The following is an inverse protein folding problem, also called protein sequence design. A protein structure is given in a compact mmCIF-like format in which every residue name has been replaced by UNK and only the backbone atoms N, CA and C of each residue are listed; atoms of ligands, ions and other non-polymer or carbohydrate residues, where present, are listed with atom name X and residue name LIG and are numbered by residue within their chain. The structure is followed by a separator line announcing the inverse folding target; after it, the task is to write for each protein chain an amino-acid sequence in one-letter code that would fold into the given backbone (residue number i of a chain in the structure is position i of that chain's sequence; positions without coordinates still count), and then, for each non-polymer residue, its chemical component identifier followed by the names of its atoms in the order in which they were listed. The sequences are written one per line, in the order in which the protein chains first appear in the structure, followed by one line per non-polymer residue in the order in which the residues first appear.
data_IF_140633702343
#
_entry.id   IF_140633702343
#
_cell.length_a   1.000
_cell.length_b   1.000
_cell.length_c   1.000
_cell.angle_alpha   90.00
_cell.angle_beta   90.00
_cell.angle_gamma   90.00
#
_symmetry.space_group_name_H-M   'P 1'
#
loop_
_entity.id
_entity.type
_entity.pdbx_description
1 polymer ?
#
# COMPACT_ATOMS: atom_id res chain seq x y z
N UNK A 1 -14.00 -24.15 -15.35
CA UNK A 1 -14.94 -23.62 -13.75
C UNK A 1 -13.30 -22.96 -13.51
N UNK A 2 -13.79 -21.36 -12.65
CA UNK A 2 -12.38 -21.12 -11.72
C UNK A 2 -12.37 -21.89 -10.61
N UNK A 3 -10.83 -22.12 -10.14
CA UNK A 3 -11.21 -22.98 -9.00
C UNK A 3 -10.74 -22.40 -7.53
N UNK A 4 -11.55 -22.76 -6.08
CA UNK A 4 -11.48 -22.15 -5.39
C UNK A 4 -10.10 -21.00 -4.95
N UNK A 5 -8.95 -21.41 -5.55
CA UNK A 5 -7.83 -20.78 -5.14
C UNK A 5 -7.65 -19.27 -6.45
N UNK A 6 -8.02 -19.86 -7.23
CA UNK A 6 -8.39 -18.11 -8.54
C UNK A 6 -9.59 -17.25 -8.12
N UNK A 7 -10.25 -17.65 -6.99
CA UNK A 7 -11.35 -16.99 -6.86
C UNK A 7 -10.45 -16.38 -5.20
N UNK A 8 -10.00 -16.99 -4.81
CA UNK A 8 -9.12 -16.42 -3.29
C UNK A 8 -8.67 -15.44 -4.03
N UNK A 9 -7.67 -15.37 -5.08
CA UNK A 9 -6.83 -14.96 -6.09
C UNK A 9 -7.09 -13.37 -6.20
N UNK A 10 -8.85 -13.28 -6.73
CA UNK A 10 -9.25 -12.11 -7.70
C UNK A 10 -8.74 -10.97 -6.20
N UNK A 11 -9.67 -10.88 -4.90
CA UNK A 11 -9.40 -9.67 -4.28
C UNK A 11 -8.16 -8.95 -4.05
N UNK A 12 -7.35 -9.73 -3.61
CA UNK A 12 -5.53 -9.47 -3.80
C UNK A 12 -5.64 -8.50 -5.05
N UNK A 13 -5.48 -9.27 -6.04
CA UNK A 13 -5.27 -8.67 -7.59
C UNK A 13 -5.95 -7.85 -7.66
N UNK A 14 -7.50 -7.08 -7.47
CA UNK A 14 -8.01 -6.03 -7.63
C UNK A 14 -7.84 -4.87 -6.58
N UNK A 15 -7.48 -5.22 -5.21
CA UNK A 15 -6.53 -3.94 -4.54
C UNK A 15 -5.59 -3.74 -4.71
N UNK A 16 -4.55 -4.43 -5.36
CA UNK A 16 -2.87 -4.59 -6.00
C UNK A 16 -3.23 -3.52 -7.47
N UNK A 17 -3.93 -4.07 -8.19
CA UNK A 17 -4.43 -3.27 -9.84
C UNK A 17 -4.76 -1.78 -9.59
N UNK A 18 -5.80 -1.71 -8.58
CA UNK A 18 -6.92 -0.48 -8.04
C UNK A 18 -5.87 0.89 -8.90
N UNK A 19 -4.66 1.12 -7.91
CA UNK A 19 -4.17 2.34 -8.17
C UNK A 19 -3.89 2.75 -10.12
N UNK A 20 -3.19 1.43 -10.43
CA UNK A 20 -3.33 1.63 -11.76
C UNK A 20 -4.39 1.72 -12.72
N UNK A 21 -5.33 1.19 -12.49
CA UNK A 21 -6.72 1.18 -13.04
C UNK A 21 -7.31 2.63 -12.78
N UNK A 22 -7.22 3.22 -11.98
CA UNK A 22 -7.45 4.44 -11.86
C UNK A 22 -6.67 5.30 -12.49
N UNK A 23 -5.30 5.22 -13.14
CA UNK A 23 -4.75 6.04 -14.31
C UNK A 23 -5.17 6.13 -15.58
N UNK A 24 -5.65 4.96 -15.69
CA UNK A 24 -6.06 4.29 -17.33
C UNK A 24 -7.88 4.72 -17.01
N UNK A 25 -8.27 4.56 -15.81
CA UNK A 25 -9.66 4.97 -16.40
C UNK A 25 -9.87 6.89 -15.96
N UNK A 26 -9.01 7.47 -15.43
CA UNK A 26 -9.22 8.71 -15.38
C UNK A 26 -8.45 9.52 -16.96
N UNK A 27 -7.58 9.49 -17.09
CA UNK A 27 -7.26 9.06 -18.42
C UNK A 27 -7.88 8.52 -19.74
N UNK A 28 -8.74 7.45 -19.79
CA UNK A 28 -9.53 7.65 -20.53
C UNK A 28 -10.78 8.49 -20.61
N UNK A 29 -10.99 8.86 -19.11
CA UNK A 29 -12.46 9.59 -19.40
C UNK A 29 -11.66 10.65 -19.44
N UNK A 30 -10.86 11.69 -19.26
CA UNK A 30 -10.60 12.93 -19.54
C UNK A 30 -10.35 12.81 -20.80
N UNK A 31 -10.20 11.95 -21.91
CA UNK A 31 -9.38 12.14 -23.34
C UNK A 31 -11.30 11.84 -23.86
N UNK A 32 -11.77 10.64 -23.77
CA UNK A 32 -13.13 10.61 -23.76
C UNK A 32 -14.28 11.81 -23.84
N UNK A 33 -14.45 12.22 -22.69
CA UNK A 33 -15.52 13.49 -22.66
C UNK A 33 -14.56 15.05 -22.30
N UNK A 34 -13.53 14.89 -22.82
CA UNK A 34 -12.81 16.35 -22.94
C UNK A 34 -12.84 16.60 -21.57
N UNK A 35 -12.51 16.04 -20.44
CA UNK A 35 -12.96 16.86 -18.94
C UNK A 35 -12.06 17.28 -18.73
N UNK A 36 -12.06 18.97 -18.42
CA UNK A 36 -11.12 19.17 -17.53
C UNK A 36 -10.25 19.00 -15.96
N UNK A 37 -11.60 18.74 -15.17
CA UNK A 37 -11.46 18.04 -13.83
C UNK A 37 -10.61 16.64 -13.77
N UNK A 38 -10.95 16.30 -14.91
CA UNK A 38 -10.51 14.65 -14.97
C UNK A 38 -9.14 14.91 -15.53
N UNK A 39 -9.07 15.94 -16.69
CA UNK A 39 -7.37 15.81 -17.09
C UNK A 39 -6.63 16.39 -16.04
N UNK A 40 -6.89 17.07 -14.60
CA UNK A 40 -6.77 17.90 -13.88
C UNK A 40 -6.05 16.48 -12.59
N UNK A 41 -6.87 15.64 -12.47
CA UNK A 41 -6.81 14.64 -11.45
C UNK A 41 -5.71 13.88 -12.19
N UNK A 42 -5.47 13.78 -13.74
CA UNK A 42 -5.11 12.66 -14.17
C UNK A 42 -3.27 13.47 -13.70
N UNK A 43 -3.49 14.27 -14.08
CA UNK A 43 -2.03 15.43 -14.11
C UNK A 43 -1.56 14.98 -12.44
N UNK A 44 -2.24 15.13 -11.34
CA UNK A 44 -2.36 15.22 -9.97
C UNK A 44 -1.48 13.93 -10.00
N UNK A 45 -2.23 12.77 -10.54
CA UNK A 45 -2.00 11.34 -10.23
C UNK A 45 -0.35 11.12 -10.70
N UNK A 46 -0.02 11.49 -12.08
CA UNK A 46 1.49 11.37 -12.63
C UNK A 46 2.56 12.29 -11.70
N UNK A 47 2.37 13.35 -11.29
CA UNK A 47 2.93 14.31 -10.42
C UNK A 47 3.35 13.92 -9.27
N UNK A 48 2.26 13.02 -8.27
CA UNK A 48 2.31 11.88 -7.62
C UNK A 48 2.97 10.62 -7.74
N UNK A 49 2.96 10.12 -8.46
CA UNK A 49 3.85 8.69 -8.92
C UNK A 49 5.38 9.17 -9.09
N UNK A 50 5.60 10.48 -10.00
CA UNK A 50 6.71 11.00 -9.92
C UNK A 50 7.79 11.23 -8.61
N UNK A 51 6.89 12.03 -8.08
CA UNK A 51 7.88 13.01 -6.82
C UNK A 51 7.44 11.21 -5.98
N UNK A 52 7.12 9.95 -5.92
CA UNK A 52 7.00 8.81 -4.96
C UNK A 52 7.91 8.33 -5.36
N UNK A 53 8.18 8.22 -6.89
CA UNK A 53 9.98 7.51 -7.55
C UNK A 53 11.01 8.76 -7.18
N UNK A 54 11.07 10.08 -7.16
CA UNK A 54 11.87 10.82 -6.66
C UNK A 54 12.08 10.54 -5.00
N UNK A 55 11.54 10.47 -3.94
CA UNK A 55 11.34 10.15 -3.07
C UNK A 55 11.93 8.85 -2.44
N UNK A 56 11.64 7.49 -3.49
CA UNK A 56 12.63 6.53 -3.28
C UNK A 56 14.06 6.69 -3.83
N UNK A 57 14.30 7.43 -4.67
CA UNK A 57 15.53 8.02 -5.44
C UNK A 57 16.47 8.80 -3.60
N UNK A 58 15.91 9.86 -3.59
CA UNK A 58 16.38 10.59 -2.72
C UNK A 58 16.82 9.89 -0.78
N UNK A 59 15.81 9.38 -0.58
CA UNK A 59 16.18 7.59 0.37
C UNK A 59 17.11 7.21 0.80
N UNK A 60 16.90 6.01 -0.93
CA UNK A 60 18.64 5.94 -1.24
C UNK A 60 19.90 6.48 -1.65
N UNK A 61 19.44 7.60 -1.58
CA UNK A 61 21.07 8.07 -1.88
C UNK A 61 21.30 8.93 -0.84
N UNK A 62 19.93 9.20 0.14
CA UNK A 62 20.51 9.75 2.11
C UNK A 62 21.28 8.55 2.64
N UNK A 63 20.15 7.73 2.82
CA UNK A 63 20.53 6.26 3.93
C UNK A 63 21.54 5.09 2.99
N UNK A 64 21.57 5.12 1.89
CA UNK A 64 22.51 4.15 1.48
C UNK A 64 21.33 3.00 0.77
N UNK A 65 21.72 1.95 0.08
CA UNK A 65 20.69 1.11 -0.53
C UNK A 65 20.65 -0.10 1.19
N UNK A 66 20.62 -0.22 1.60
CA UNK A 66 21.19 -1.03 2.62
C UNK A 66 20.30 -0.96 3.90
N UNK A 67 20.04 0.51 3.59
CA UNK A 67 19.15 1.13 4.83
C UNK A 67 17.56 0.25 5.35
N UNK A 68 17.40 -0.52 6.73
CA UNK A 68 16.73 -1.59 6.95
C UNK A 68 15.15 -0.97 6.33
N UNK A 69 14.96 0.90 6.88
CA UNK A 69 13.91 0.87 6.46
C UNK A 69 13.40 1.15 4.88
N UNK A 70 14.51 1.24 4.22
CA UNK A 70 14.22 1.10 2.93
C UNK A 70 14.64 -0.25 2.43
N UNK A 71 14.98 -1.32 2.83
CA UNK A 71 14.04 -2.49 2.34
C UNK A 71 13.14 -3.13 2.44
N UNK A 72 12.33 -3.84 1.54
CA UNK A 72 11.18 -4.67 1.32
C UNK A 72 11.94 -6.03 2.63
N UNK A 73 10.27 -6.46 3.04
CA UNK A 73 10.51 -7.57 4.08
C UNK A 73 10.65 -8.79 2.58
N UNK A 74 11.63 -9.60 3.88
CA UNK A 74 12.82 -10.54 2.43
C UNK A 74 12.01 -11.03 2.05
N UNK A 75 10.76 -11.89 1.67
CA UNK A 75 9.94 -12.59 1.18
C UNK A 75 9.10 -11.79 -0.01
N UNK A 76 9.77 -10.50 0.00
CA UNK A 76 8.67 -9.38 -0.56
C UNK A 76 9.04 -9.31 -2.39
N UNK A 77 7.64 -10.40 -2.99
CA UNK A 77 8.05 -10.63 -4.32
C UNK A 77 7.54 -9.49 -5.28
N UNK A 78 8.08 -8.84 -6.05
CA UNK A 78 7.67 -7.88 -7.46
C UNK A 78 7.24 -9.07 -8.81
N UNK A 79 6.61 -8.85 -9.32
CA UNK A 79 5.65 -9.32 -10.35
C UNK A 79 4.66 -8.65 -10.96
N UNK A 80 4.84 -7.38 -11.26
CA UNK A 80 4.04 -6.60 -11.96
C UNK A 80 2.78 -6.56 -11.27
N UNK A 81 1.99 -6.60 -12.17
CA UNK A 81 0.19 -6.27 -12.05
C UNK A 81 -0.42 -7.35 -11.39
N UNK A 82 0.24 -8.66 -12.01
CA UNK A 82 -0.75 -10.15 -11.81
C UNK A 82 0.67 -11.08 -11.16
N UNK A 83 0.69 -11.09 -9.60
CA UNK A 83 1.77 -11.59 -8.88
C UNK A 83 2.07 -13.27 -9.09
N UNK A 84 1.15 -13.65 -9.25
CA UNK A 84 1.31 -15.15 -8.85
C UNK A 84 1.61 -15.91 -9.71
N UNK A 85 1.69 -15.40 -11.19
CA UNK A 85 2.15 -15.94 -12.50
C UNK A 85 3.75 -16.28 -12.35
N UNK A 86 4.66 -15.05 -11.92
CA UNK A 86 6.22 -15.27 -12.21
C UNK A 86 6.82 -14.07 -11.20
N UNK A 87 6.68 -14.49 -9.70
CA UNK A 87 7.57 -13.68 -8.56
C UNK A 87 8.68 -13.35 -9.04
N UNK A 88 9.37 -12.27 -9.00
CA UNK A 88 10.67 -12.05 -8.90
C UNK A 88 10.91 -11.37 -7.82
N UNK A 89 12.04 -11.42 -7.74
CA UNK A 89 12.62 -10.33 -6.32
C UNK A 89 12.62 -8.91 -6.29
N UNK A 90 11.88 -8.13 -5.55
CA UNK A 90 11.70 -6.65 -5.81
C UNK A 90 13.21 -5.89 -5.87
N UNK A 91 13.69 -5.04 -7.03
CA UNK A 91 14.65 -4.45 -7.28
C UNK A 91 14.39 -2.74 -6.84
N UNK A 92 13.10 -2.49 -6.68
CA UNK A 92 12.74 -1.25 -6.22
C UNK A 92 13.03 -0.90 -4.46
N UNK A 93 12.95 0.01 -3.84
CA UNK A 93 12.89 0.61 -2.42
C UNK A 93 11.67 0.47 -1.94
N UNK A 94 10.94 -0.12 -0.96
CA UNK A 94 10.30 -0.11 -0.21
C UNK A 94 9.63 0.92 0.86
N UNK A 95 10.60 1.93 0.83
CA UNK A 95 9.57 3.44 1.03
C UNK A 95 9.82 4.53 0.00
N UNK A 96 8.86 5.68 0.14
CA UNK A 96 7.64 5.17 0.25
C UNK A 96 6.48 4.51 -0.56
N UNK A 97 5.65 3.83 0.23
CA UNK A 97 4.75 2.44 -0.69
C UNK A 97 3.75 3.34 -1.83
N UNK A 98 4.13 2.93 -2.87
CA UNK A 98 3.20 3.82 -4.23
C UNK A 98 1.80 3.83 -4.11
N UNK A 99 1.75 2.06 -3.87
CA UNK A 99 0.12 2.29 -3.64
C UNK A 99 -0.68 2.60 -3.10
N UNK A 100 -0.18 2.68 -1.18
CA UNK A 100 -0.57 3.75 -0.35
C UNK A 100 -0.71 4.84 -0.85
N UNK A 101 0.47 5.79 -0.91
CA UNK A 101 0.34 7.60 -1.48
C UNK A 101 -0.44 7.35 -2.79
N UNK A 102 -0.41 6.81 -3.88
CA UNK A 102 -1.78 6.64 -4.98
C UNK A 102 -3.07 6.35 -4.33
N UNK A 103 -3.69 5.53 -3.38
CA UNK A 103 -4.55 5.32 -3.17
C UNK A 103 -5.30 6.56 -1.83
N UNK A 104 -4.09 6.37 -0.96
CA UNK A 104 -4.65 7.81 -0.14
C UNK A 104 -4.59 9.30 -0.89
N UNK A 105 -3.85 9.54 -2.13
CA UNK A 105 -3.87 10.39 -2.94
C UNK A 105 -5.51 10.74 -3.74
N UNK A 106 -5.91 9.77 -4.11
CA UNK A 106 -7.08 9.66 -4.86
C UNK A 106 -8.63 9.83 -3.73
N UNK A 107 -8.04 9.23 -2.41
CA UNK A 107 -8.88 9.33 -1.42
C UNK A 107 -9.28 10.87 -1.00
N UNK A 108 -8.49 11.57 -0.62
CA UNK A 108 -8.31 12.80 -0.46
C UNK A 108 -8.98 13.76 -1.01
N UNK A 109 -8.73 13.68 -2.85
CA UNK A 109 -9.28 14.34 -3.65
C UNK A 109 -10.89 13.93 -3.85
N UNK A 110 -10.96 12.50 -3.96
CA UNK A 110 -12.65 12.15 -4.28
C UNK A 110 -13.73 12.59 -2.83
N UNK A 111 -13.33 12.88 -1.61
CA UNK A 111 -13.52 13.16 -0.20
C UNK A 111 -13.97 14.62 -0.17
N UNK A 112 -13.25 15.55 -1.12
CA UNK A 112 -13.57 17.07 -1.82
C UNK A 112 -14.47 16.88 -2.15
N UNK A 113 -14.84 16.09 -3.53
CA UNK A 113 -15.67 16.23 -4.36
C UNK A 113 -16.92 15.62 -3.48
N UNK A 114 -16.74 14.45 -2.44
CA UNK A 114 -17.70 13.88 -1.54
C UNK A 114 -18.39 15.18 -0.60
N UNK A 115 -17.64 15.94 -0.39
CA UNK A 115 -18.04 16.98 0.62
C UNK A 115 -18.30 18.43 0.39
N UNK A 116 -18.22 18.62 -1.31
CA UNK A 116 -19.18 19.22 -1.52
C UNK A 116 -20.63 19.28 -1.82
N UNK A 117 -21.04 18.01 -1.85
CA UNK A 117 -22.36 17.74 -2.18
C UNK A 117 -23.14 18.12 -3.73
N UNK A 118 -22.70 17.94 -4.55
CA UNK A 118 -22.70 18.27 -5.49
C UNK A 118 -23.83 17.27 -6.18
N UNK A 119 -25.04 17.79 -6.17
CA UNK A 119 -25.98 17.43 -5.88
C UNK A 119 -26.52 16.64 -7.12
N UNK A 120 -26.30 14.90 -7.04
CA UNK A 120 -26.73 14.31 -7.89
C UNK A 120 -28.08 14.95 -8.29
N UNK A 121 -28.76 14.11 -9.32
CA UNK A 121 -30.11 14.69 -10.08
C UNK A 121 -30.88 14.60 -8.86
N UNK A 122 -30.51 13.88 -7.84
CA UNK A 122 -32.10 12.95 -7.05
C UNK A 122 -32.10 14.16 -5.76
N UNK A 123 -31.33 14.87 -5.48
CA UNK A 123 -31.31 15.76 -3.76
C UNK A 123 -30.64 14.90 -3.21
N UNK A 124 -29.79 15.04 -3.00
CA UNK A 124 -28.95 14.06 -1.51
C UNK A 124 -30.31 14.34 0.13
N UNK A 125 -30.14 13.00 0.11
CA UNK A 125 -30.67 13.26 1.40
C UNK A 125 -30.27 13.41 2.50
N UNK A 126 -30.06 14.76 3.43
CA UNK A 126 -29.93 15.43 4.01
C UNK A 126 -30.56 14.80 5.77
N UNK A 127 -29.79 15.00 6.33
CA UNK A 127 -30.43 14.10 7.74
C UNK A 127 -30.23 15.76 8.94
N UNK A 128 -31.20 16.31 9.10
CA UNK A 128 -31.34 17.34 10.00
C UNK A 128 -31.41 16.66 11.50
N UNK A 129 -29.95 16.90 12.26
CA UNK A 129 -29.97 16.41 13.75
C UNK A 129 -29.97 17.42 14.97
N UNK A 130 -31.44 17.48 15.55
CA UNK A 130 -31.49 18.62 16.26
C UNK A 130 -29.91 18.58 17.39
N UNK A 131 -29.46 19.69 17.79
CA UNK A 131 -28.60 19.03 18.66
C UNK A 131 -28.68 20.26 20.14
N UNK A 132 -30.06 20.49 20.24
CA UNK A 132 -30.83 21.45 21.24
C UNK A 132 -30.80 22.52 21.55
N UNK A 133 -29.84 23.33 22.12
CA UNK A 133 -29.27 25.04 21.94
C UNK A 133 -28.43 25.45 21.22
N UNK A 134 -27.73 24.34 20.70
CA UNK A 134 -26.42 24.34 19.54
C UNK A 134 -26.96 24.61 17.95
N UNK A 135 -28.50 24.50 17.99
CA UNK A 135 -28.98 24.63 16.74
C UNK A 135 -29.09 23.06 15.97
N UNK A 136 -28.86 23.35 14.46
CA UNK A 136 -29.54 21.54 13.95
C UNK A 136 -27.73 21.74 12.99
N UNK A 137 -27.49 20.40 13.10
CA UNK A 137 -26.69 19.55 11.61
C UNK A 137 -27.04 19.28 10.81
N UNK A 138 -26.93 19.40 9.72
CA UNK A 138 -27.44 19.02 8.33
C UNK A 138 -26.02 18.02 8.14
N UNK A 139 -26.17 16.84 8.10
CA UNK A 139 -25.32 15.54 7.40
C UNK A 139 -25.38 14.93 6.29
N UNK A 140 -25.07 15.29 5.30
CA UNK A 140 -25.16 14.85 3.84
C UNK A 140 -24.67 13.34 3.81
N UNK A 141 -26.08 12.31 3.92
CA UNK A 141 -26.10 10.88 4.36
C UNK A 141 -25.21 10.04 2.94
N UNK A 142 -25.48 10.89 1.96
CA UNK A 142 -24.69 10.45 0.23
C UNK A 142 -23.12 10.76 0.46
N UNK A 143 -22.64 11.96 1.06
CA UNK A 143 -21.58 12.87 0.70
C UNK A 143 -20.55 11.54 2.07
N UNK A 144 -21.57 11.38 3.49
CA UNK A 144 -20.84 10.86 4.26
C UNK A 144 -20.41 8.85 3.61
N UNK A 145 -21.85 8.04 3.27
CA UNK A 145 -21.20 7.05 2.79
C UNK A 145 -20.76 7.00 1.41
N UNK A 146 -20.18 8.03 0.53
CA UNK A 146 -18.82 8.30 -0.82
C UNK A 146 -17.48 8.20 -0.01
N UNK A 147 -17.57 9.42 1.24
CA UNK A 147 -16.52 9.19 2.25
C UNK A 147 -16.15 7.76 2.68
N UNK A 148 -16.64 7.56 3.44
CA UNK A 148 -16.85 5.82 4.52
C UNK A 148 -16.02 4.93 2.90
N UNK A 149 -16.64 5.32 1.99
CA UNK A 149 -16.71 4.31 0.94
C UNK A 149 -14.77 4.00 0.47
N UNK A 150 -15.00 5.29 0.01
CA UNK A 150 -13.70 5.65 -0.77
C UNK A 150 -12.20 5.35 0.24
N UNK A 151 -12.41 5.81 1.73
CA UNK A 151 -11.47 5.32 2.20
C UNK A 151 -11.34 4.27 3.06
N UNK A 152 -12.05 3.51 2.98
CA UNK A 152 -12.29 1.87 2.98
C UNK A 152 -11.37 1.19 2.04
N UNK A 153 -11.59 1.48 1.04
CA UNK A 153 -10.87 1.32 -0.48
C UNK A 153 -9.33 1.51 -0.10
N UNK A 154 -9.52 3.05 0.04
CA UNK A 154 -7.83 3.25 0.11
C UNK A 154 -7.15 2.50 1.55
N UNK A 155 -7.95 2.73 2.53
CA UNK A 155 -7.22 1.63 3.80
C UNK A 155 -7.23 0.13 2.95
N UNK A 156 -8.32 -0.37 2.58
CA UNK A 156 -7.93 -1.96 1.84
C UNK A 156 -7.06 -2.15 1.05
N UNK A 157 -6.25 -1.35 0.32
CA UNK A 157 -5.07 -1.24 -0.53
C UNK A 157 -3.65 -0.76 0.53
N UNK A 158 -4.03 -0.14 1.04
CA UNK A 158 -3.18 -0.08 2.32
C UNK A 158 -2.47 -1.41 3.22
N UNK A 159 -3.69 -2.23 3.44
CA UNK A 159 -3.78 -3.15 4.21
C UNK A 159 -2.94 -4.22 3.12
N UNK A 160 -3.59 -4.69 1.94
CA UNK A 160 -3.48 -5.61 0.87
C UNK A 160 -1.52 -5.43 0.86
N UNK A 161 -1.07 -4.23 1.58
CA UNK A 161 0.37 -4.26 1.17
C UNK A 161 1.48 -4.65 2.33
N UNK A 162 0.35 -5.01 3.67
CA UNK A 162 1.10 -5.91 4.84
C UNK A 162 0.83 -6.87 5.09
N UNK A 163 1.86 -7.47 6.37
CA UNK A 163 1.63 -8.90 6.61
C UNK A 163 0.20 -8.68 7.09
N UNK A 164 -0.78 -8.08 7.46
CA UNK A 164 -1.90 -7.98 7.99
C UNK A 164 -2.97 -7.98 6.83
N UNK A 165 -3.00 -7.91 5.65
CA UNK A 165 -3.89 -7.47 4.39
C UNK A 165 -5.01 -8.76 4.66
N UNK A 166 -4.62 -10.04 5.43
CA UNK A 166 -5.46 -11.32 5.46
C UNK A 166 -5.95 -12.04 4.23
N UNK A 167 -6.60 -11.69 3.91
CA UNK A 167 -7.49 -12.31 2.84
C UNK A 167 -7.61 -11.40 1.78
N UNK A 168 -6.98 -9.93 1.76
CA UNK A 168 -6.80 -8.96 1.02
C UNK A 168 -4.86 -9.07 0.54
N UNK A 169 -3.90 -10.05 1.09
CA UNK A 169 -2.94 -10.15 1.22
C UNK A 169 -2.64 -11.04 -0.17
N UNK A 170 -1.77 -10.80 -0.91
CA UNK A 170 -0.83 -11.54 -1.88
C UNK A 170 -0.51 -13.07 -1.72
N UNK A 171 -0.93 -13.96 -2.10
CA UNK A 171 -0.50 -14.88 -1.70
C UNK A 171 0.66 -16.00 -3.10
N UNK A 172 1.86 -16.27 -2.56
CA UNK A 172 2.98 -16.52 -3.49
C UNK A 172 2.95 -18.30 -3.36
N UNK A 173 3.07 -19.13 -3.92
CA UNK A 173 2.78 -20.55 -3.62
C UNK A 173 1.96 -20.81 -2.32
N UNK A 174 0.99 -20.48 -1.89
CA UNK A 174 0.18 -20.77 -1.00
C UNK A 174 0.73 -20.08 0.57
N UNK A 175 1.71 -19.17 -0.12
CA UNK A 175 1.66 -18.10 1.53
C UNK A 175 1.90 -16.58 1.26
N UNK A 176 1.15 -16.04 2.29
CA UNK A 176 1.04 -15.19 2.41
C UNK A 176 2.24 -13.96 2.57
N UNK A 177 2.92 -12.99 1.36
CA UNK A 177 3.24 -12.22 1.18
C UNK A 177 3.73 -10.86 1.56
N UNK A 178 4.25 -10.06 2.57
CA UNK A 178 4.54 -8.79 3.14
C UNK A 178 4.96 -8.40 1.83
N UNK A 179 4.02 -7.50 1.20
CA UNK A 179 5.23 -5.89 0.12
C UNK A 179 5.87 -5.14 0.51
N UNK A 180 5.39 -4.55 1.95
CA UNK A 180 5.66 -3.80 2.65
C UNK A 180 5.52 -3.47 4.08
N UNK A 181 6.79 -2.75 4.59
CA UNK A 181 6.77 -3.13 6.07
C UNK A 181 5.24 -1.95 6.48
N UNK A 182 4.80 -1.73 7.74
CA UNK A 182 3.71 -1.40 8.23
C UNK A 182 4.15 0.67 7.88
N UNK A 183 4.76 0.94 8.28
CA UNK A 183 5.65 2.19 8.34
C UNK A 183 6.05 3.08 6.68
N UNK A 184 5.92 2.06 5.95
CA UNK A 184 6.03 2.23 4.43
C UNK A 184 5.06 2.58 3.68
N UNK A 185 3.83 1.82 4.29
CA UNK A 185 2.35 2.38 4.06
C UNK A 185 2.07 3.13 4.60
N UNK A 186 2.47 3.34 6.11
CA UNK A 186 1.92 4.76 6.42
C UNK A 186 2.25 5.73 6.33
N UNK A 187 3.59 5.94 5.63
CA UNK A 187 4.41 7.33 5.29
C UNK A 187 4.00 7.34 3.91
N UNK A 188 3.85 6.30 3.05
CA UNK A 188 3.16 6.38 1.83
C UNK A 188 1.61 6.63 1.92
N UNK A 189 0.98 6.41 2.50
CA UNK A 189 -0.44 6.77 2.62
C UNK A 189 -0.38 8.27 3.29
N UNK A 190 0.32 9.15 4.35
CA UNK A 190 0.06 10.38 4.84
C UNK A 190 0.75 11.12 3.99
N UNK A 191 2.05 10.69 2.93
CA UNK A 191 2.21 12.07 1.81
C UNK A 191 1.08 12.17 0.79
N UNK A 192 0.63 11.13 0.28
CA UNK A 192 -0.59 10.40 -1.21
C UNK A 192 -1.75 11.60 -0.36
N UNK A 193 -2.49 11.26 1.06
CA UNK A 193 -3.51 12.23 1.51
C UNK A 193 -2.94 13.59 1.42
N UNK A 194 -1.96 13.98 1.84
CA UNK A 194 -2.20 15.37 1.71
C UNK A 194 -1.73 16.39 0.72
N UNK A 195 -0.95 15.49 -0.12
CA UNK A 195 -0.49 15.94 -1.31
C UNK A 195 -1.90 16.11 -2.53
N UNK A 196 -2.90 15.25 -2.00
CA UNK A 196 -4.33 14.56 -2.84
C UNK A 196 -4.85 15.71 -2.23
N UNK A 197 -5.37 15.78 -0.96
CA UNK A 197 -6.08 17.05 -0.31
C UNK A 197 -4.78 18.90 -1.11
N UNK A 198 -3.82 19.26 -1.25
CA UNK A 198 -3.51 20.18 -2.04
C UNK A 198 -3.37 20.15 -3.56
N UNK A 199 -3.74 19.07 -3.93
CA UNK A 199 -4.33 19.26 -5.69
C UNK A 199 -5.66 19.50 -5.60
N UNK A 200 -6.47 18.95 -4.69
CA UNK A 200 -7.88 19.51 -4.64
C UNK A 200 -7.84 20.83 -4.00
N UNK A 201 -7.20 21.66 -3.25
CA UNK A 201 -7.28 22.77 -2.87
C UNK A 201 -6.82 23.78 -3.91
N UNK A 202 -5.78 23.33 -4.90
CA UNK A 202 -4.98 24.07 -6.01
C UNK A 202 -5.86 23.89 -6.95
N UNK A 203 -6.94 23.33 -7.23
CA UNK A 203 -7.63 23.09 -8.50
C UNK A 203 -8.68 24.00 -8.07
N UNK A 204 -9.14 24.41 -7.10
CA UNK A 204 -10.22 25.14 -6.15
C UNK A 204 -10.03 26.73 -6.05
N UNK A 205 -8.07 27.27 -6.46
CA UNK A 205 -7.54 28.34 -6.07
C UNK A 205 -7.69 28.67 -4.59
N UNK A 206 -7.81 27.55 -3.60
CA UNK A 206 -7.36 28.04 -2.63
C UNK A 206 -6.02 27.78 -1.66
N UNK A 207 -6.04 28.23 -1.01
CA UNK A 207 -4.31 28.18 0.24
C UNK A 207 -4.05 26.32 0.11
N UNK A 208 -3.47 26.01 -1.11
CA UNK A 208 -2.75 24.40 -0.62
C UNK A 208 -1.44 24.08 0.05
N UNK A 209 -0.54 25.24 -0.18
CA UNK A 209 0.88 25.52 0.27
C UNK A 209 0.77 24.85 1.91
N UNK A 210 -0.13 24.77 2.45
CA UNK A 210 0.28 24.79 3.97
C UNK A 210 -0.04 22.99 3.99
N UNK A 211 -0.96 22.50 3.33
CA UNK A 211 -0.58 20.74 3.38
C UNK A 211 0.38 20.47 2.31
N UNK A 212 0.85 21.04 1.45
CA UNK A 212 2.14 20.43 0.62
C UNK A 212 3.39 20.50 1.29
N UNK A 213 3.62 21.73 2.51
CA UNK A 213 4.51 21.80 3.58
C UNK A 213 4.54 20.72 4.57
N UNK A 214 3.27 20.43 4.61
CA UNK A 214 3.16 19.38 5.72
C UNK A 214 3.63 17.68 5.30
N UNK A 215 3.20 17.47 4.06
CA UNK A 215 3.94 16.69 3.14
C UNK A 215 5.59 16.65 3.10
N UNK A 216 5.75 18.03 3.12
CA UNK A 216 7.24 17.57 3.28
C UNK A 216 7.81 17.76 4.78
N UNK A 217 7.19 18.10 5.41
CA UNK A 217 7.74 17.37 7.19
C UNK A 217 7.27 15.86 7.12
N UNK A 218 6.72 15.82 6.46
CA UNK A 218 6.49 13.95 6.49
C UNK A 218 7.83 13.23 5.98
N UNK A 219 8.00 13.64 4.64
CA UNK A 219 9.29 13.11 4.51
C UNK A 219 10.17 13.61 5.53
N UNK A 220 10.94 14.81 6.02
CA UNK A 220 11.92 15.13 6.25
C UNK A 220 11.68 13.94 7.63
N UNK A 221 10.42 14.27 9.05
CA UNK A 221 10.45 12.99 9.32
C UNK A 221 11.00 11.84 9.30
N UNK A 222 10.39 11.65 8.36
CA UNK A 222 10.82 9.80 7.46
C UNK A 222 12.15 9.42 7.45
N UNK A 223 12.61 10.62 6.79
CA UNK A 223 14.16 10.85 6.44
C UNK A 223 14.82 10.07 8.14
N UNK A 224 14.35 11.62 8.85
CA UNK A 224 15.00 11.50 9.89
C UNK A 224 15.24 10.42 10.71
N UNK A 225 13.96 9.90 11.15
CA UNK A 225 13.77 8.34 11.72
C UNK A 225 14.17 7.14 10.82
N UNK A 226 14.51 7.11 10.00
CA UNK A 226 15.41 6.31 8.92
C UNK A 226 16.91 6.61 9.49
N UNK A 227 16.99 7.64 9.39
CA UNK A 227 18.75 7.84 9.87
C UNK A 227 18.79 7.47 11.20
N UNK A 228 17.93 7.80 11.98
CA UNK A 228 18.22 7.25 13.39
C UNK A 228 18.14 5.79 13.56
N UNK A 229 17.08 4.98 13.05
CA UNK A 229 17.43 3.59 13.13
C UNK A 229 18.81 2.93 12.79
N UNK A 230 19.10 3.63 11.82
CA UNK A 230 20.70 3.31 10.97
C UNK A 230 21.71 3.37 12.49
N UNK A 231 21.54 4.48 12.91
CA UNK A 231 22.34 5.02 13.57
C UNK A 231 22.25 4.30 15.36
N UNK A 232 21.08 3.86 15.52
CA UNK A 232 20.85 3.19 16.55
C UNK A 232 21.29 1.61 16.77
N UNK A 233 22.58 1.55 17.39
CA UNK A 233 23.85 1.14 16.31
C UNK A 233 23.28 -0.91 17.25
N UNK A 234 23.80 -1.73 16.60
CA UNK A 234 23.31 -3.40 17.26
C UNK A 234 23.64 -3.40 19.02
N UNK A 235 23.37 -2.37 19.92
CA UNK A 235 23.99 -2.61 20.52
C UNK A 235 21.81 -3.57 21.89
N UNK A 236 21.16 -3.28 20.73
CA UNK A 236 20.17 -4.31 21.38
C UNK A 236 20.46 -5.65 20.74
N UNK A 237 21.07 -5.91 19.56
CA UNK A 237 21.33 -7.18 18.99
C UNK A 237 22.45 -7.98 19.60
N UNK A 238 23.56 -8.13 20.40
CA UNK A 238 24.14 -8.32 21.25
C UNK A 238 23.78 -9.02 22.69
N UNK A 239 22.43 -8.56 23.31
CA UNK A 239 21.96 -9.03 24.65
C UNK A 239 21.25 -10.59 24.30
N UNK A 240 20.36 -10.61 23.32
CA UNK A 240 19.56 -12.13 23.10
C UNK A 240 20.31 -13.48 22.68
N UNK A 241 21.49 -12.61 22.35
CA UNK A 241 22.41 -14.20 21.37
C UNK A 241 22.97 -15.25 22.36
N UNK A 242 22.98 -14.85 23.72
CA UNK A 242 23.85 -15.33 24.55
C UNK A 242 22.83 -16.49 25.66
N UNK A 243 21.69 -16.44 25.47
CA UNK A 243 20.57 -17.10 26.06
C UNK A 243 20.11 -18.82 25.43
N UNK A 244 20.18 -18.52 24.18
CA UNK A 244 19.82 -20.16 23.32
C UNK A 244 21.28 -20.89 23.42
N UNK A 245 22.44 -20.43 23.75
CA UNK A 245 23.74 -21.87 23.52
C UNK A 245 23.09 -22.32 24.60
N UNK A 246 22.65 -22.34 25.65
CA UNK A 246 22.60 -23.35 27.21
C UNK A 246 21.96 -23.97 26.91
N UNK A 247 20.58 -23.76 25.92
CA UNK A 247 19.76 -24.61 26.14
C UNK A 247 19.42 -26.31 24.86
N UNK A 248 20.73 -25.99 24.06
CA UNK A 248 21.22 -27.35 23.48
C UNK A 248 22.33 -28.16 24.08
N UNK A 249 22.74 -28.44 25.12
CA UNK A 249 23.09 -28.77 26.05
C UNK A 249 22.28 -30.15 26.51
N UNK A 250 20.80 -30.41 25.88
CA UNK A 250 20.32 -31.73 26.17
C UNK A 250 21.19 -32.82 25.55
N UNK A 251 21.68 -33.85 26.14
CA UNK A 251 22.22 -35.08 25.23
C UNK A 251 21.00 -35.72 24.71
N UNK A 252 21.21 -35.90 23.46
CA UNK A 252 20.74 -36.75 22.68
C UNK A 252 20.64 -38.47 23.13
N UNK A 253 19.71 -38.94 23.10
CA UNK A 253 19.49 -40.27 23.79
C UNK A 253 19.54 -40.66 22.70
N UNK A 254 20.69 -41.44 21.91
CA UNK A 254 20.60 -42.38 20.66
C UNK A 254 19.33 -43.63 21.13
N UNK A 255 18.34 -43.18 20.40
CA UNK A 255 17.36 -44.79 19.69
C UNK A 255 17.22 -45.19 18.05
N UNK A 256 18.31 -45.59 17.85
CA UNK A 256 18.11 -46.54 16.97
C UNK A 256 16.54 -47.07 16.62
N UNK A 257 16.47 -46.69 15.33
CA UNK A 257 15.61 -47.66 14.04
C UNK A 257 15.82 -47.37 13.37
N UNK A 258 16.54 -48.58 12.53
CA UNK A 258 16.66 -48.58 11.03
C UNK A 258 15.57 -49.05 10.53
N UNK A 259 14.93 -48.46 9.37
CA UNK A 259 13.86 -48.59 8.77
C UNK A 259 14.20 -48.14 7.25
N UNK A 260 14.70 -49.33 6.62
CA UNK A 260 14.85 -49.87 5.24
C UNK A 260 13.47 -49.70 4.21
N UNK A 261 13.70 -49.04 3.61
CA UNK A 261 12.39 -48.70 1.76
C UNK A 261 12.70 -48.23 1.16
N UNK A 262 13.31 -48.99 0.58
CA UNK A 262 13.36 -48.95 -1.21
C UNK A 262 12.30 -48.45 -1.58
N UNK A 263 12.18 -47.61 -2.53
CA UNK A 263 11.63 -47.72 -4.29
C UNK A 263 11.66 -46.35 -4.89
N UNK A 264 12.00 -46.80 -6.16
CA UNK A 264 11.60 -46.72 -7.29
C UNK A 264 12.12 -44.71 -7.92
N UNK A 265 13.03 -44.88 -8.29
CA UNK A 265 13.37 -44.29 -9.80
C UNK A 265 12.06 -44.16 -10.45
N UNK A 266 11.34 -43.30 -10.79
CA UNK A 266 10.76 -43.13 -12.38
C UNK A 266 11.14 -41.66 -13.20
N UNK A 267 11.66 -42.78 -14.22
CA UNK A 267 12.58 -41.70 -15.29
C UNK A 267 10.77 -41.33 -16.28
N UNK A 268 11.00 -40.15 -16.08
CA UNK A 268 9.86 -39.83 -17.10
C UNK A 268 10.55 -38.43 -18.18
N UNK A 269 11.02 -39.62 -19.26
CA UNK A 269 11.40 -38.80 -20.48
C UNK A 269 10.55 -38.58 -21.53
N UNK A 270 9.89 -37.14 -21.41
CA UNK A 270 9.14 -36.13 -22.23
C UNK A 270 10.33 -36.19 -23.52
N UNK A 271 9.91 -36.32 -24.60
CA UNK A 271 10.62 -35.57 -26.27
C UNK A 271 9.37 -36.11 -27.23
N UNK A 272 9.18 -35.50 -27.61
CA UNK A 272 8.10 -34.88 -28.62
C UNK A 272 6.95 -33.94 -28.06
N UNK A 273 6.76 -33.13 -29.02
CA UNK A 273 7.50 -32.45 -30.35
C UNK A 273 7.36 -30.89 -30.51
#
# INVERSE_FOLDING_TARGET
MATSEELGALLPNVMRTMPYSAYIAVGVYAAALRSPLAAWLELGLLANEALNFALKRAFRCLLGSEALLLQRPPDAADSGIYPQHVPTKSSSSGMPSGHAQTSAFLAAVCSRAALRGEDGPDGASSVAIPLGALGRVSLNVGGLLSLTFVWMLAAAVCLSRTRYGGVLSVSVNGRRVAQHYVIQVVVGAKIGGLLGWSAAEWYEGRPWALHAGLSALVVLIAAASAAAVERWPAAWQGQDGDKDQDARSMPLSDSTSEGSTSDAEIELSWAGQ
#
